data_IF_997080020591
#
_entry.id   IF_997080020591
#
_cell.length_a   1.000
_cell.length_b   1.000
_cell.length_c   1.000
_cell.angle_alpha   90.00
_cell.angle_beta   90.00
_cell.angle_gamma   90.00
#
_symmetry.space_group_name_H-M   'P 1'
#
loop_
_entity.id
_entity.type
_entity.pdbx_description
1 polymer ?
#
# COMPACT_ATOMS: atom_id res chain seq x y z
N UNK A 1 -8.73 -9.01 9.20
CA UNK A 1 -8.83 -8.32 10.53
C UNK A 1 -9.80 -9.08 11.19
N UNK A 2 -9.23 -10.07 12.13
CA UNK A 2 -10.20 -11.06 12.78
C UNK A 2 -10.30 -10.33 14.48
N UNK A 3 -12.14 -9.95 14.44
CA UNK A 3 -12.05 -10.01 15.79
C UNK A 3 -13.49 -10.87 16.68
N UNK A 4 -14.79 -10.47 17.37
CA UNK A 4 -14.92 -11.24 17.85
C UNK A 4 -16.66 -11.10 17.92
N UNK A 5 -17.94 -11.54 16.51
CA UNK A 5 -19.07 -11.17 16.49
C UNK A 5 -20.09 -11.43 17.88
N UNK A 6 -21.06 -10.67 17.75
CA UNK A 6 -22.13 -10.94 18.58
C UNK A 6 -23.38 -10.02 17.93
N UNK A 7 -24.64 -9.79 19.01
CA UNK A 7 -25.51 -9.05 18.92
C UNK A 7 -24.91 -7.73 18.93
N UNK A 8 -25.73 -6.85 17.86
CA UNK A 8 -25.64 -5.69 18.22
C UNK A 8 -25.76 -4.97 18.97
N UNK A 9 -26.88 -5.00 19.73
CA UNK A 9 -27.22 -5.12 21.24
C UNK A 9 -26.35 -4.69 22.32
N UNK A 10 -25.19 -5.61 22.36
CA UNK A 10 -24.58 -6.38 23.25
C UNK A 10 -22.90 -6.44 23.00
N UNK A 11 -22.55 -5.64 22.81
CA UNK A 11 -20.81 -5.03 22.06
C UNK A 11 -19.90 -5.31 23.10
N UNK A 12 -20.25 -5.14 24.69
CA UNK A 12 -19.48 -5.18 26.07
C UNK A 12 -18.51 -6.72 25.45
N UNK A 13 -18.84 -7.68 25.29
CA UNK A 13 -18.18 -9.20 24.69
C UNK A 13 -17.59 -9.35 23.83
N UNK A 14 -17.91 -8.29 22.71
CA UNK A 14 -16.90 -8.57 21.19
C UNK A 14 -15.90 -7.89 20.60
N UNK A 15 -15.22 -7.88 19.80
CA UNK A 15 -14.25 -6.57 18.98
C UNK A 15 -14.96 -6.80 17.30
N UNK A 16 -15.76 -5.14 17.24
CA UNK A 16 -15.88 -5.29 16.04
C UNK A 16 -14.76 -5.03 14.96
N UNK A 17 -14.54 -6.09 13.93
CA UNK A 17 -13.50 -6.28 12.97
C UNK A 17 -14.14 -5.31 12.15
N UNK A 18 -14.70 -4.46 11.96
CA UNK A 18 -15.11 -3.11 10.96
C UNK A 18 -14.46 -1.57 12.02
N UNK A 19 -14.70 -1.54 13.04
CA UNK A 19 -14.38 -0.31 13.69
C UNK A 19 -12.79 -0.57 13.64
N UNK A 20 -12.72 -1.77 14.02
CA UNK A 20 -10.58 -1.98 14.35
C UNK A 20 -10.30 -1.61 12.91
N UNK A 21 -10.87 -2.02 11.44
CA UNK A 21 -10.57 -1.78 10.00
C UNK A 21 -10.88 -0.27 10.12
N UNK A 22 -11.86 -0.17 10.18
CA UNK A 22 -11.64 1.83 10.26
C UNK A 22 -10.81 2.54 10.70
N UNK A 23 -10.32 2.03 11.90
CA UNK A 23 -8.96 2.33 12.73
C UNK A 23 -7.65 2.07 11.73
N UNK A 24 -7.33 0.85 11.86
CA UNK A 24 -6.36 0.44 10.85
C UNK A 24 -6.36 1.38 9.15
N UNK A 25 -7.25 1.42 8.32
CA UNK A 25 -7.27 2.20 7.27
C UNK A 25 -6.61 3.80 7.76
N UNK A 26 -7.24 4.17 8.39
CA UNK A 26 -6.45 5.49 8.58
C UNK A 26 -5.06 5.60 9.32
N UNK A 27 -4.60 4.64 9.86
CA UNK A 27 -3.20 4.39 10.89
C UNK A 27 -2.12 4.48 8.99
N UNK A 28 -2.67 2.96 8.81
CA UNK A 28 -2.04 3.16 7.44
C UNK A 28 -1.62 4.08 6.51
N UNK A 29 -2.60 5.29 6.43
CA UNK A 29 -2.22 6.45 5.68
C UNK A 29 -1.03 7.17 6.64
N UNK A 30 -0.81 6.80 7.46
CA UNK A 30 0.31 7.75 8.38
C UNK A 30 1.46 7.49 8.20
N UNK A 31 1.30 6.52 7.69
CA UNK A 31 2.90 5.76 6.82
C UNK A 31 3.53 6.66 5.87
N UNK A 32 2.77 6.59 5.05
CA UNK A 32 3.52 7.52 4.52
C UNK A 32 3.70 9.02 4.43
N UNK A 33 2.55 9.78 5.08
CA UNK A 33 2.50 10.89 5.64
C UNK A 33 3.58 11.38 6.94
N UNK A 34 3.78 10.71 7.71
CA UNK A 34 4.76 10.98 9.08
C UNK A 34 5.92 9.32 8.79
N UNK A 35 6.38 8.75 8.37
CA UNK A 35 7.55 8.07 8.24
C UNK A 35 8.15 7.79 6.89
N UNK A 36 7.54 7.85 5.52
CA UNK A 36 8.64 7.89 4.42
C UNK A 36 8.72 9.69 4.20
N UNK A 37 10.13 9.82 3.97
CA UNK A 37 10.92 11.21 3.47
C UNK A 37 10.10 11.95 2.63
N UNK A 38 9.91 12.95 3.23
CA UNK A 38 8.94 14.26 2.13
C UNK A 38 9.65 13.81 0.81
N UNK A 39 11.16 13.83 1.05
CA UNK A 39 11.70 13.82 -0.72
C UNK A 39 11.70 12.62 -1.09
N UNK A 40 11.30 11.74 -0.44
CA UNK A 40 10.96 10.34 -1.25
C UNK A 40 9.94 10.24 -1.61
N UNK A 41 9.12 8.86 -2.37
CA UNK A 41 8.08 8.19 -2.59
C UNK A 41 7.15 7.03 -2.51
N UNK A 42 6.17 7.12 -1.65
CA UNK A 42 5.44 5.86 -1.32
C UNK A 42 3.91 6.45 -1.90
N UNK A 43 3.39 5.11 -2.08
CA UNK A 43 1.82 5.27 -2.20
C UNK A 43 1.19 3.80 -1.41
N UNK A 44 -0.11 3.94 -0.81
CA UNK A 44 -0.32 2.98 0.01
C UNK A 44 -2.17 3.34 -0.28
N UNK A 45 -2.81 2.31 -2.01
CA UNK A 45 -3.82 2.62 -1.60
C UNK A 45 -4.48 1.14 -1.24
N UNK A 46 -5.42 1.44 -0.61
CA UNK A 46 -6.74 0.48 0.09
C UNK A 46 -7.69 0.03 -0.96
N UNK A 47 -7.77 -0.99 -1.74
CA UNK A 47 -8.78 -0.68 -3.13
C UNK A 47 -9.60 -1.65 -2.87
N UNK A 48 -10.28 -2.60 -1.78
CA UNK A 48 -10.87 -3.53 -1.46
C UNK A 48 -11.19 -3.32 0.15
N UNK A 49 -12.12 -3.22 0.63
CA UNK A 49 -12.61 -3.50 2.10
C UNK A 49 -13.70 -4.52 1.81
N UNK A 50 -13.93 -5.41 2.57
CA UNK A 50 -15.57 -6.47 2.80
C UNK A 50 -15.45 -6.72 4.17
N UNK A 51 -16.31 -7.22 4.57
CA UNK A 51 -16.94 -7.51 6.00
C UNK A 51 -18.20 -7.12 6.61
N UNK A 52 -18.42 -7.91 7.62
CA UNK A 52 -20.04 -7.98 7.75
C UNK A 52 -20.65 -8.62 7.03
N UNK A 53 -22.10 -9.14 7.35
CA UNK A 53 -23.29 -10.21 7.00
C UNK A 53 -24.26 -9.47 7.09
N UNK A 54 -24.94 -8.88 8.40
CA UNK A 54 -26.34 -8.31 8.69
C UNK A 54 -25.85 -7.12 9.49
N UNK A 55 -26.79 -6.02 9.38
CA UNK A 55 -26.78 -4.63 9.61
C UNK A 55 -27.01 -4.33 11.46
N UNK A 56 -27.52 -6.10 12.17
CA UNK A 56 -27.95 -6.27 13.65
C UNK A 56 -26.66 -7.07 14.16
N UNK A 57 -25.73 -7.55 12.92
CA UNK A 57 -24.38 -8.46 13.59
C UNK A 57 -23.30 -7.75 13.89
N UNK A 58 -22.71 -7.74 15.02
CA UNK A 58 -21.25 -7.39 14.79
C UNK A 58 -20.21 -8.19 14.00
N UNK A 59 -19.32 -6.98 13.31
CA UNK A 59 -18.78 -8.36 11.96
C UNK A 59 -17.21 -9.16 12.55
N UNK A 60 -17.69 -10.48 12.54
CA UNK A 60 -15.83 -11.28 13.30
C UNK A 60 -14.87 -10.85 12.62
N UNK A 61 -14.94 -10.61 10.93
CA UNK A 61 -13.44 -10.35 10.31
C UNK A 61 -14.13 -9.31 9.60
N UNK A 62 -13.22 -8.64 8.99
CA UNK A 62 -13.01 -7.35 7.68
C UNK A 62 -11.43 -7.89 7.04
N UNK A 63 -12.04 -8.00 5.66
CA UNK A 63 -10.90 -8.00 4.77
C UNK A 63 -10.64 -7.32 3.94
N UNK A 64 -8.66 -6.05 4.13
CA UNK A 64 -8.73 -5.62 3.65
C UNK A 64 -7.66 -5.95 2.07
N UNK A 65 -8.09 -5.61 0.40
CA UNK A 65 -6.85 -5.76 -0.21
C UNK A 65 -6.60 -4.02 -0.59
N UNK A 66 -5.31 -4.05 -0.64
CA UNK A 66 -4.76 -3.20 -1.22
C UNK A 66 -3.59 -3.16 -2.33
N UNK A 67 -2.43 -1.88 -2.28
CA UNK A 67 -1.69 -2.06 -2.92
C UNK A 67 -0.28 -0.83 -2.51
N UNK A 68 0.82 -1.08 -2.66
CA UNK A 68 1.99 -0.23 -1.76
C UNK A 68 2.73 -0.18 -3.90
N UNK A 69 3.05 1.32 -3.98
CA UNK A 69 4.19 1.62 -4.83
C UNK A 69 5.12 2.46 -4.05
N UNK A 70 6.78 2.19 -4.20
CA UNK A 70 8.17 2.80 -3.88
C UNK A 70 8.65 3.17 -5.08
N UNK A 71 9.34 4.23 -5.53
CA UNK A 71 10.39 4.15 -6.17
C UNK A 71 11.98 3.28 -5.89
N UNK A 72 12.48 3.33 -4.37
CA UNK A 72 13.26 2.73 -4.18
C UNK A 72 13.16 1.72 -3.05
N UNK A 73 13.79 0.53 -3.35
CA UNK A 73 13.68 -0.52 -2.37
C UNK A 73 13.90 -0.07 -1.22
N UNK A 74 14.94 0.64 0.18
CA UNK A 74 14.95 1.40 1.42
C UNK A 74 13.20 1.38 1.61
N UNK A 75 12.56 2.11 0.70
CA UNK A 75 11.00 2.97 1.25
C UNK A 75 10.23 1.89 1.14
N UNK A 76 10.45 1.54 -0.04
CA UNK A 76 9.72 -0.62 -0.02
C UNK A 76 9.73 -1.06 1.57
N UNK A 77 11.26 -1.31 1.83
CA UNK A 77 10.92 -1.97 3.23
C UNK A 77 10.66 -1.49 4.37
N UNK A 78 10.73 -0.37 4.24
CA UNK A 78 10.08 1.14 5.85
C UNK A 78 8.82 0.82 5.26
N UNK A 79 8.06 0.77 4.47
CA UNK A 79 6.39 0.72 4.27
C UNK A 79 6.10 -0.37 4.77
N UNK A 80 6.62 -1.87 4.44
CA UNK A 80 6.34 -3.28 4.60
C UNK A 80 6.82 -3.56 5.84
N UNK A 81 7.77 -2.90 6.52
CA UNK A 81 8.05 -3.08 8.00
C UNK A 81 6.45 -2.48 8.63
N UNK A 82 6.67 -0.66 8.65
CA UNK A 82 5.40 0.09 9.10
C UNK A 82 4.22 -0.77 9.09
N UNK A 83 4.02 -1.30 8.16
CA UNK A 83 2.39 -2.07 7.99
C UNK A 83 1.88 -3.00 8.78
N UNK A 84 3.30 -3.80 9.14
CA UNK A 84 3.12 -5.23 9.82
C UNK A 84 3.21 -4.43 11.91
N UNK A 85 4.00 -3.23 11.97
CA UNK A 85 4.28 -3.04 13.17
C UNK A 85 3.07 -1.52 13.58
N UNK A 86 2.01 -1.13 12.45
CA UNK A 86 0.66 -0.45 12.64
C UNK A 86 -0.13 -1.33 13.02
N UNK A 87 -0.25 -2.51 11.85
CA UNK A 87 -0.94 -3.63 12.36
C UNK A 87 -1.46 -4.19 13.78
N UNK A 88 -0.20 -4.65 14.25
CA UNK A 88 0.55 -5.03 15.43
C UNK A 88 -0.08 -4.44 16.47
N UNK A 89 -0.09 -3.09 16.56
CA UNK A 89 -0.36 -1.92 17.58
C UNK A 89 -1.97 -1.76 17.15
N UNK A 90 -2.51 -1.50 16.38
CA UNK A 90 -4.07 -1.84 16.12
C UNK A 90 -4.28 -3.05 16.63
N UNK A 91 -4.34 -4.12 16.37
CA UNK A 91 -4.73 -4.99 16.94
C UNK A 91 -4.49 -5.29 18.81
N UNK A 92 -3.34 -5.06 18.90
CA UNK A 92 -3.27 -4.70 20.70
C UNK A 92 -3.73 -3.71 21.25
N UNK A 93 -4.22 -2.83 20.61
CA UNK A 93 -5.50 -1.73 21.27
C UNK A 93 -6.98 -2.22 21.35
N UNK A 94 -7.01 -3.18 20.59
CA UNK A 94 -8.28 -3.71 20.60
C UNK A 94 -8.46 -5.03 21.58
N UNK A 95 -7.71 -5.76 22.41
CA UNK A 95 -7.80 -6.53 23.32
C UNK A 95 -7.34 -8.02 22.60
N UNK A 96 -7.20 -8.88 23.87
CA UNK A 96 -6.35 -10.06 23.37
C UNK A 96 -7.25 -11.16 22.30
N UNK A 97 -8.34 -10.94 21.97
CA UNK A 97 -8.82 -11.52 20.76
C UNK A 97 -8.51 -10.85 19.42
N UNK A 98 -8.11 -9.62 19.58
CA UNK A 98 -8.03 -9.02 18.24
C UNK A 98 -6.89 -9.53 17.58
N UNK A 99 -6.99 -9.64 16.36
CA UNK A 99 -6.03 -10.27 15.45
C UNK A 99 -5.46 -9.86 14.23
N UNK A 100 -4.77 -9.64 13.87
CA UNK A 100 -4.50 -8.59 12.12
C UNK A 100 -3.10 -9.44 11.58
N UNK A 101 -4.20 -10.42 10.45
CA UNK A 101 -2.70 -11.02 9.40
C UNK A 101 -2.76 -9.85 8.75
N UNK A 102 -1.42 -10.16 8.21
CA UNK A 102 -1.01 -9.06 7.17
C UNK A 102 -0.24 -10.16 5.87
N UNK A 103 -0.22 -10.58 4.93
CA UNK A 103 0.14 -11.20 3.78
C UNK A 103 0.97 -9.84 3.20
N UNK A 104 2.53 -9.63 2.80
CA UNK A 104 2.57 -8.72 1.91
C UNK A 104 3.31 -9.57 0.75
N UNK A 105 3.24 -9.49 -0.57
CA UNK A 105 4.01 -10.16 -1.73
C UNK A 105 4.40 -8.70 -2.10
N UNK A 106 5.83 -9.28 -2.73
CA UNK A 106 6.59 -8.49 -3.76
C UNK A 106 5.92 -8.64 -4.98
N UNK A 107 5.65 -7.06 -5.60
CA UNK A 107 5.59 -7.26 -6.77
C UNK A 107 6.43 -6.79 -7.61
N UNK A 108 6.71 -5.97 -9.01
CA UNK A 108 7.64 -5.57 -10.07
C UNK A 108 8.50 -5.05 -9.14
N UNK A 109 9.91 -4.82 -9.66
CA UNK A 109 10.94 -3.91 -9.11
C UNK A 109 10.83 -2.86 -9.81
N UNK A 110 11.30 -1.57 -9.35
CA UNK A 110 11.11 -0.61 -10.21
C UNK A 110 11.68 -0.20 -11.14
N UNK A 111 11.19 0.42 -12.32
CA UNK A 111 11.73 0.14 -13.70
C UNK A 111 12.67 1.43 -13.78
N UNK A 112 14.02 0.84 -13.49
CA UNK A 112 14.71 1.99 -14.19
C UNK A 112 15.60 2.04 -15.35
N UNK A 113 15.40 3.12 -15.75
CA UNK A 113 15.95 3.01 -17.64
C UNK A 113 17.63 3.10 -17.19
N UNK A 114 18.43 2.81 -17.70
CA UNK A 114 19.99 3.02 -18.74
C UNK A 114 20.02 4.29 -19.00
N UNK A 115 20.31 5.03 -18.75
CA UNK A 115 20.64 6.18 -18.73
C UNK A 115 21.49 6.69 -19.92
N UNK A 116 22.35 6.09 -20.63
CA UNK A 116 22.53 6.22 -21.77
C UNK A 116 21.78 5.06 -23.04
N UNK A 117 21.22 4.12 -22.61
CA UNK A 117 19.96 4.32 -23.34
C UNK A 117 18.89 4.95 -23.37
N UNK A 118 18.59 5.74 -22.26
CA UNK A 118 17.75 6.44 -22.35
C UNK A 118 18.09 8.00 -23.22
N UNK A 119 19.58 8.61 -23.34
CA UNK A 119 19.83 9.67 -24.12
C UNK A 119 19.79 9.58 -25.57
N UNK A 120 20.31 8.51 -25.87
CA UNK A 120 20.30 7.92 -27.28
C UNK A 120 18.51 7.69 -27.76
N UNK A 121 17.95 7.57 -27.19
CA UNK A 121 16.35 7.43 -27.41
C UNK A 121 15.80 9.06 -27.68
N UNK A 122 16.41 9.63 -26.65
CA UNK A 122 16.32 10.88 -26.51
C UNK A 122 16.41 11.89 -27.20
N UNK A 123 17.47 11.79 -27.90
CA UNK A 123 18.11 12.27 -29.10
C UNK A 123 17.57 12.60 -29.84
N UNK A 124 17.30 10.99 -30.71
CA UNK A 124 16.92 10.55 -31.65
C UNK A 124 15.19 11.45 -31.55
N UNK A 125 14.92 10.88 -30.11
CA UNK A 125 13.50 11.44 -30.45
C UNK A 125 13.17 12.71 -30.92
N UNK A 126 13.91 13.72 -30.24
CA UNK A 126 14.05 15.37 -30.24
C UNK A 126 14.32 15.85 -31.32
N UNK A 127 15.39 15.12 -32.33
CA UNK A 127 15.66 15.23 -33.71
C UNK A 127 14.55 14.60 -34.88
N UNK A 128 13.44 13.90 -34.72
CA UNK A 128 12.67 13.59 -35.32
C UNK A 128 11.00 14.54 -35.16
N UNK A 129 10.91 14.77 -34.08
CA UNK A 129 9.93 14.72 -33.60
C UNK A 129 9.65 16.68 -33.28
N UNK A 130 10.90 16.97 -32.95
CA UNK A 130 11.00 18.53 -31.99
C UNK A 130 10.59 18.34 -30.62
N UNK A 131 11.48 19.76 -30.06
CA UNK A 131 10.84 20.17 -28.63
C UNK A 131 9.69 19.60 -28.37
N UNK A 132 8.70 20.33 -28.78
CA UNK A 132 7.53 20.67 -28.20
C UNK A 132 6.52 19.27 -28.47
N UNK A 133 7.38 18.20 -29.10
CA UNK A 133 6.60 16.54 -28.79
C UNK A 133 7.66 15.79 -28.04
N UNK A 134 8.16 16.43 -27.11
CA UNK A 134 8.95 15.31 -26.23
C UNK A 134 9.55 16.06 -25.28
N UNK A 135 8.86 15.79 -24.28
CA UNK A 135 8.98 16.23 -23.11
C UNK A 135 9.89 15.83 -21.93
N UNK A 136 10.45 16.18 -20.92
CA UNK A 136 11.42 15.49 -19.89
C UNK A 136 10.79 14.31 -19.53
N UNK A 137 11.19 13.43 -19.07
CA UNK A 137 11.28 12.37 -18.42
C UNK A 137 9.97 12.37 -17.28
N UNK A 138 9.09 11.99 -17.13
CA UNK A 138 8.40 12.15 -15.85
C UNK A 138 7.97 10.62 -15.10
N UNK A 139 8.47 11.05 -13.77
CA UNK A 139 8.08 9.11 -13.42
C UNK A 139 7.14 9.05 -12.82
N UNK A 140 6.35 7.91 -13.16
CA UNK A 140 4.99 7.48 -12.73
C UNK A 140 5.16 6.54 -11.91
N UNK A 141 4.21 6.30 -11.16
CA UNK A 141 4.02 5.52 -10.40
C UNK A 141 3.32 3.96 -10.90
N UNK A 142 3.42 3.86 -11.85
CA UNK A 142 3.28 2.54 -12.36
C UNK A 142 3.56 1.32 -12.51
N UNK A 143 3.36 0.39 -11.74
CA UNK A 143 4.46 -0.97 -11.74
C UNK A 143 4.13 -1.99 -13.49
N UNK A 144 5.22 -2.33 -13.47
CA UNK A 144 4.94 -3.64 -14.86
C UNK A 144 6.83 -4.11 -15.12
N UNK A 145 5.80 -5.14 -15.98
CA UNK A 145 6.72 -6.22 -16.00
C UNK A 145 8.09 -6.17 -16.65
N UNK A 146 7.97 -4.73 -17.20
CA UNK A 146 8.90 -4.63 -18.01
C UNK A 146 10.47 -4.15 -17.43
N UNK A 147 10.51 -4.14 -15.99
CA UNK A 147 11.33 -4.03 -14.62
C UNK A 147 12.27 -5.02 -14.61
N UNK A 148 11.95 -6.11 -15.18
CA UNK A 148 12.17 -7.69 -14.89
C UNK A 148 13.52 -7.35 -16.25
N UNK A 149 13.54 -6.20 -17.50
CA UNK A 149 14.79 -7.18 -17.95
C UNK A 149 16.02 -6.33 -17.92
N UNK A 150 15.59 -5.14 -16.88
CA UNK A 150 16.48 -4.24 -16.21
C UNK A 150 17.32 -4.75 -15.19
N UNK A 151 16.42 -5.59 -13.92
CA UNK A 151 16.73 -6.49 -13.07
C UNK A 151 17.86 -7.72 -13.47
N UNK A 152 19.21 -7.04 -13.65
CA UNK A 152 20.66 -8.22 -13.74
C UNK A 152 21.17 -8.09 -12.23
#
# INVERSE_FOLDING_TARGET
VHGTGGHASAPQGTVDAIVVAGQLIGALQQIVSRNVSPTESAVITLGKVEGGFAPNVIAPTVRILGTVRTYTSPVKRLVRRRIHEVAAGVAASHGPTCKIDVTFSDGYPACVNDQACSDVVSEAALGLLGPRLVGPPSPNMAGGGFSFFFSR
#
